data_IF_564184729085
#
_entry.id   IF_564184729085
#
_cell.length_a   1.000
_cell.length_b   1.000
_cell.length_c   1.000
_cell.angle_alpha   90.00
_cell.angle_beta   90.00
_cell.angle_gamma   90.00
#
_symmetry.space_group_name_H-M   'P 1'
#
loop_
_entity.id
_entity.type
_entity.pdbx_description
1 polymer ?
#
# COMPACT_ATOMS: atom_id res chain seq x y z
N UNK A 1 7.17 -11.71 -6.72
CA UNK A 1 7.18 -10.55 -6.65
C UNK A 1 7.75 -9.97 -8.32
N UNK A 2 8.60 -10.44 -9.10
CA UNK A 2 8.54 -10.00 -10.41
C UNK A 2 7.58 -10.39 -11.21
N UNK A 3 7.06 -11.86 -11.38
CA UNK A 3 6.21 -12.52 -11.95
C UNK A 3 4.48 -11.98 -12.02
N UNK A 4 4.90 -11.44 -10.77
CA UNK A 4 3.23 -10.70 -10.12
C UNK A 4 2.96 -9.14 -10.40
N UNK A 5 4.46 -8.64 -10.58
CA UNK A 5 4.39 -7.12 -11.46
C UNK A 5 4.16 -7.42 -12.73
N UNK A 6 4.97 -8.13 -13.14
CA UNK A 6 4.67 -8.11 -15.07
C UNK A 6 3.01 -8.42 -15.37
N UNK A 7 2.29 -9.11 -14.23
CA UNK A 7 0.82 -9.78 -15.08
C UNK A 7 0.32 -8.58 -14.05
N UNK A 8 0.16 -7.54 -12.79
CA UNK A 8 -0.64 -6.72 -12.41
C UNK A 8 -0.23 -5.67 -13.69
N UNK A 9 0.65 -4.97 -13.98
CA UNK A 9 0.80 -3.95 -15.11
C UNK A 9 0.19 -4.55 -16.35
N UNK A 10 0.65 -6.00 -16.84
CA UNK A 10 0.11 -5.65 -18.45
C UNK A 10 -1.50 -6.27 -18.40
N UNK A 11 -2.11 -6.40 -17.11
CA UNK A 11 -3.80 -6.61 -16.86
C UNK A 11 -4.28 -5.51 -16.78
N UNK A 12 -3.39 -4.52 -16.14
CA UNK A 12 -4.23 -2.97 -15.86
C UNK A 12 -4.26 -2.28 -16.99
N UNK A 13 -3.04 -2.49 -17.76
CA UNK A 13 -2.91 -1.34 -19.24
C UNK A 13 -4.08 -2.03 -20.50
N UNK A 14 -4.77 -3.31 -19.80
CA UNK A 14 -5.49 -3.49 -20.98
C UNK A 14 -6.71 -3.11 -20.79
N UNK A 15 -6.96 -3.20 -19.50
CA UNK A 15 -7.96 -3.23 -18.71
C UNK A 15 -8.37 -2.06 -18.83
N UNK A 16 -7.63 -0.69 -18.41
CA UNK A 16 -7.56 0.91 -19.18
C UNK A 16 -8.07 0.90 -20.26
N UNK A 17 -7.26 0.28 -21.32
CA UNK A 17 -7.36 0.46 -22.69
C UNK A 17 -8.71 0.05 -23.05
N UNK A 18 -9.33 -1.34 -22.57
CA UNK A 18 -10.45 -1.26 -22.67
C UNK A 18 -11.86 -0.38 -22.25
N UNK A 19 -11.70 -0.06 -21.09
CA UNK A 19 -12.59 0.17 -20.16
C UNK A 19 -12.89 1.93 -20.58
N UNK A 20 -11.26 2.48 -21.32
CA UNK A 20 -11.65 3.82 -21.91
C UNK A 20 -12.68 4.00 -23.07
N UNK A 21 -12.84 2.59 -23.71
CA UNK A 21 -13.67 2.62 -24.93
C UNK A 21 -15.30 2.35 -24.25
N UNK A 22 -15.25 2.20 -23.26
CA UNK A 22 -16.66 1.52 -22.45
C UNK A 22 -17.54 2.44 -22.06
N UNK A 23 -18.77 2.63 -22.15
CA UNK A 23 -19.58 3.73 -21.65
C UNK A 23 -19.45 3.60 -20.42
N UNK A 24 -19.54 2.58 -19.57
CA UNK A 24 -19.97 2.48 -18.45
C UNK A 24 -19.05 2.43 -17.62
N UNK A 25 -17.91 3.10 -18.07
CA UNK A 25 -16.55 3.54 -17.84
C UNK A 25 -16.74 5.43 -16.59
N UNK A 26 -17.82 6.21 -17.85
CA UNK A 26 -17.73 7.29 -17.68
C UNK A 26 -19.31 7.82 -17.09
N UNK A 27 -19.91 6.88 -17.09
CA UNK A 27 -21.70 7.04 -16.60
C UNK A 27 -21.59 5.34 -15.94
N UNK A 28 -22.09 5.06 -14.48
CA UNK A 28 -22.04 4.12 -13.76
C UNK A 28 -24.07 3.52 -14.09
N UNK A 29 -24.35 4.55 -14.52
CA UNK A 29 -25.88 4.37 -14.93
C UNK A 29 -25.91 3.00 -16.70
N UNK A 30 -24.96 2.98 -17.20
CA UNK A 30 -24.63 2.53 -18.17
C UNK A 30 -24.60 0.81 -17.30
N UNK A 31 -23.96 0.82 -16.57
CA UNK A 31 -23.75 -0.10 -15.78
C UNK A 31 -24.93 -1.70 -15.97
N UNK A 32 -26.40 -0.75 -16.08
CA UNK A 32 -27.83 -1.29 -15.59
C UNK A 32 -28.61 -1.14 -17.21
N UNK A 33 -28.25 -0.53 -17.90
CA UNK A 33 -29.07 -0.40 -19.14
C UNK A 33 -29.47 -1.85 -19.90
N UNK A 34 -30.40 -1.80 -19.81
CA UNK A 34 -30.36 -3.24 -20.71
C UNK A 34 -30.03 -4.90 -20.12
N UNK A 35 -30.12 -4.40 -18.45
CA UNK A 35 -29.55 -5.79 -17.38
C UNK A 35 -30.97 -6.61 -17.58
N UNK A 36 -31.15 -7.66 -17.65
CA UNK A 36 -30.24 -8.95 -17.67
C UNK A 36 -29.74 -8.96 -19.13
N UNK A 37 -30.14 -8.53 -19.88
CA UNK A 37 -29.62 -8.80 -21.51
C UNK A 37 -28.38 -8.22 -21.75
N UNK A 38 -27.05 -8.35 -21.18
CA UNK A 38 -26.24 -7.77 -21.59
C UNK A 38 -25.08 -9.04 -22.57
N UNK A 39 -24.86 -8.40 -23.89
CA UNK A 39 -24.14 -9.70 -24.71
C UNK A 39 -22.56 -9.33 -23.85
N UNK A 40 -22.22 -10.78 -23.59
CA UNK A 40 -20.52 -10.74 -23.47
C UNK A 40 -19.93 -10.71 -24.60
N UNK A 41 -19.22 -9.82 -24.96
CA UNK A 41 -18.12 -10.03 -25.60
C UNK A 41 -17.00 -10.47 -25.34
N UNK A 42 -16.10 -11.20 -26.86
CA UNK A 42 -14.65 -12.30 -26.09
C UNK A 42 -14.04 -11.61 -25.73
N UNK A 43 -13.56 -9.97 -25.94
CA UNK A 43 -12.31 -9.54 -25.10
C UNK A 43 -13.11 -9.32 -23.74
N UNK A 44 -14.05 -8.89 -23.08
CA UNK A 44 -14.88 -8.84 -22.14
C UNK A 44 -14.54 -10.27 -21.05
N UNK A 45 -15.15 -11.20 -22.07
CA UNK A 45 -14.57 -12.86 -21.26
C UNK A 45 -13.34 -13.33 -20.86
N UNK A 46 -12.47 -12.57 -21.87
CA UNK A 46 -10.79 -13.29 -21.57
C UNK A 46 -10.30 -12.37 -20.79
N UNK A 47 -10.62 -10.89 -20.54
CA UNK A 47 -10.35 -10.27 -18.94
C UNK A 47 -10.85 -10.66 -18.11
N UNK A 48 -12.01 -10.99 -18.13
CA UNK A 48 -12.47 -12.09 -16.34
C UNK A 48 -11.90 -13.40 -16.39
N UNK A 49 -12.11 -14.11 -16.93
CA UNK A 49 -11.22 -15.15 -16.80
C UNK A 49 -9.97 -15.33 -16.62
N UNK A 50 -8.75 -14.75 -17.37
CA UNK A 50 -7.17 -14.35 -16.93
C UNK A 50 -7.52 -13.88 -15.61
N UNK A 51 -8.35 -12.69 -15.18
CA UNK A 51 -7.96 -12.47 -13.72
C UNK A 51 -8.73 -13.54 -12.53
N UNK A 52 -9.55 -14.15 -12.82
CA UNK A 52 -10.25 -15.26 -11.93
C UNK A 52 -9.31 -15.89 -11.63
N UNK A 53 -8.11 -16.52 -12.93
CA UNK A 53 -7.55 -17.88 -12.72
C UNK A 53 -6.24 -17.17 -11.67
N UNK A 54 -5.78 -15.65 -12.23
CA UNK A 54 -4.91 -15.04 -11.45
C UNK A 54 -4.99 -15.03 -9.99
N UNK A 55 -6.36 -14.74 -9.61
CA UNK A 55 -6.88 -14.38 -8.02
C UNK A 55 -6.71 -15.83 -7.45
N UNK A 56 -7.04 -17.10 -8.62
CA UNK A 56 -7.04 -18.31 -7.63
C UNK A 56 -5.95 -19.04 -7.35
N UNK A 57 -5.19 -18.80 -8.53
CA UNK A 57 -3.48 -18.93 -8.30
C UNK A 57 -3.05 -18.27 -6.97
N UNK A 58 -2.98 -16.90 -6.98
CA UNK A 58 -2.92 -15.99 -4.89
C UNK A 58 -3.71 -16.83 -4.03
N UNK A 59 -5.07 -17.21 -4.24
CA UNK A 59 -5.44 -18.07 -3.56
C UNK A 59 -5.01 -18.64 -2.54
N UNK A 60 -4.42 -19.96 -3.68
CA UNK A 60 -3.19 -20.95 -3.05
C UNK A 60 -2.39 -20.89 -2.66
N UNK A 61 -1.58 -19.45 -3.24
CA UNK A 61 -0.22 -19.61 -2.94
C UNK A 61 0.00 -18.70 -1.67
N UNK A 62 -1.10 -18.44 -1.08
CA UNK A 62 -0.88 -17.80 0.28
C UNK A 62 -1.27 -19.08 1.54
N UNK A 63 -0.96 -20.28 1.01
CA UNK A 63 -1.21 -21.01 1.95
C UNK A 63 0.20 -22.01 2.08
N UNK A 64 0.92 -21.51 0.87
CA UNK A 64 2.40 -21.95 0.73
C UNK A 64 3.35 -21.07 1.33
N UNK A 65 2.65 -20.03 1.41
CA UNK A 65 3.80 -18.42 1.47
C UNK A 65 3.68 -18.67 3.20
N UNK A 66 4.59 -18.03 4.18
CA UNK A 66 5.10 -18.14 5.37
C UNK A 66 3.90 -17.38 6.10
N UNK A 67 3.01 -18.14 6.63
CA UNK A 67 1.83 -17.29 7.17
C UNK A 67 2.53 -16.03 8.35
N UNK A 68 2.11 -15.37 7.72
CA UNK A 68 1.93 -13.42 8.17
C UNK A 68 0.84 -13.19 9.51
N UNK A 69 1.00 -11.83 9.78
CA UNK A 69 -0.35 -11.36 11.25
C UNK A 69 -1.34 -10.97 10.35
N UNK A 70 -1.62 -10.98 9.32
CA UNK A 70 -2.20 -10.53 8.12
C UNK A 70 -2.42 -11.08 7.54
N UNK A 71 -2.68 -12.89 7.30
CA UNK A 71 -2.82 -13.79 6.82
C UNK A 71 -4.78 -13.78 6.29
N UNK A 72 -5.29 -13.73 7.85
CA UNK A 72 -6.22 -13.69 7.62
C UNK A 72 -7.49 -12.62 7.44
N UNK A 73 -6.97 -11.47 7.09
CA UNK A 73 -7.54 -10.44 6.31
C UNK A 73 -7.13 -10.65 4.79
N UNK A 74 -5.76 -11.13 4.32
CA UNK A 74 -5.78 -11.39 3.05
C UNK A 74 -6.73 -12.41 2.70
N UNK A 75 -7.18 -13.85 3.19
CA UNK A 75 -7.81 -14.78 2.59
C UNK A 75 -9.41 -14.34 2.80
N UNK A 76 -9.70 -13.30 3.87
CA UNK A 76 -10.91 -13.01 3.27
C UNK A 76 -11.25 -12.10 2.06
N UNK A 77 -10.34 -11.56 2.38
CA UNK A 77 -10.22 -10.33 1.04
C UNK A 77 -10.15 -11.52 -0.46
N UNK A 78 -9.26 -12.07 -0.62
CA UNK A 78 -9.28 -13.36 -1.99
C UNK A 78 -10.46 -14.11 -2.27
N UNK A 79 -11.45 -14.26 -0.94
CA UNK A 79 -12.92 -15.31 -0.95
C UNK A 79 -13.46 -14.46 -1.28
N UNK A 80 -13.58 -13.16 -0.64
CA UNK A 80 -14.50 -12.09 -1.26
C UNK A 80 -14.41 -11.73 -2.69
N UNK A 81 -13.04 -11.23 -3.09
CA UNK A 81 -12.78 -11.26 -4.74
C UNK A 81 -13.32 -12.46 -5.82
N UNK A 82 -12.49 -13.58 -5.52
CA UNK A 82 -13.17 -14.81 -6.48
C UNK A 82 -14.76 -14.87 -5.87
N UNK A 83 -15.46 -14.90 -4.99
CA UNK A 83 -16.58 -14.30 -4.62
C UNK A 83 -17.29 -13.53 -5.53
N UNK A 84 -17.40 -12.10 -5.76
CA UNK A 84 -17.48 -11.21 -6.07
C UNK A 84 -17.23 -11.07 -7.95
N UNK A 85 -16.63 -11.99 -8.34
CA UNK A 85 -16.21 -12.15 -9.59
C UNK A 85 -16.91 -12.75 -10.16
N UNK A 86 -17.18 -14.35 -9.51
CA UNK A 86 -18.12 -15.32 -9.87
C UNK A 86 -19.48 -15.13 -10.00
N UNK A 87 -19.66 -13.99 -8.73
CA UNK A 87 -21.41 -14.04 -8.53
C UNK A 87 -21.88 -12.66 -9.60
N UNK A 88 -20.61 -11.53 -10.00
CA UNK A 88 -21.20 -10.32 -10.89
C UNK A 88 -20.81 -11.87 -12.47
N UNK A 89 -20.54 -12.91 -12.87
CA UNK A 89 -19.94 -13.20 -13.85
C UNK A 89 -21.67 -14.02 -13.87
N UNK A 90 -21.82 -14.61 -13.03
CA UNK A 90 -23.28 -15.78 -13.19
C UNK A 90 -25.00 -15.05 -13.07
N UNK A 91 -24.81 -13.66 -12.49
CA UNK A 91 -25.78 -12.67 -12.62
C UNK A 91 -25.35 -12.10 -13.95
N UNK A 92 -24.62 -11.92 -14.34
CA UNK A 92 -24.45 -10.95 -15.61
C UNK A 92 -24.39 -9.22 -15.09
N UNK A 93 -23.92 -9.05 -14.25
CA UNK A 93 -23.20 -7.84 -13.76
C UNK A 93 -21.82 -7.65 -14.20
N UNK A 94 -21.51 -8.29 -14.88
CA UNK A 94 -19.94 -8.22 -15.61
C UNK A 94 -19.33 -6.90 -15.92
N UNK A 95 -20.68 -5.56 -16.47
CA UNK A 95 -20.44 -4.15 -16.37
C UNK A 95 -19.34 -3.77 -15.00
N UNK A 96 -20.39 -4.38 -13.85
CA UNK A 96 -20.10 -3.53 -12.59
C UNK A 96 -18.96 -4.57 -12.23
N UNK A 97 -18.43 -5.45 -12.40
CA UNK A 97 -17.12 -6.47 -11.96
C UNK A 97 -16.18 -5.67 -12.60
N UNK A 98 -16.06 -5.56 -14.00
CA UNK A 98 -15.23 -4.49 -14.53
C UNK A 98 -14.42 -3.22 -14.13
N UNK A 99 -15.14 -2.65 -13.37
CA UNK A 99 -15.28 -1.13 -12.72
C UNK A 99 -14.21 -1.72 -10.95
N UNK A 100 -14.73 -2.39 -10.80
CA UNK A 100 -14.01 -3.34 -9.57
C UNK A 100 -12.82 -3.84 -9.76
N UNK A 101 -12.48 -4.62 -10.80
CA UNK A 101 -11.19 -5.10 -11.39
C UNK A 101 -10.28 -4.22 -11.45
N UNK A 102 -10.76 -3.10 -12.47
CA UNK A 102 -9.99 -1.89 -13.15
C UNK A 102 -9.59 -0.87 -11.57
N UNK A 103 -10.44 -0.55 -10.92
CA UNK A 103 -10.26 0.31 -9.72
C UNK A 103 -8.88 -0.59 -9.02
N UNK A 104 -9.22 -1.64 -8.60
CA UNK A 104 -8.23 -2.42 -7.46
C UNK A 104 -6.66 -2.42 -8.17
N UNK A 105 -6.77 -3.06 -9.32
CA UNK A 105 -5.70 -3.28 -10.51
C UNK A 105 -4.69 -1.14 -10.38
N UNK A 106 -5.30 -0.27 -10.43
CA UNK A 106 -4.83 0.64 -10.53
C UNK A 106 -3.45 0.74 -9.46
N UNK A 107 -3.41 -0.35 -8.17
CA UNK A 107 -2.60 0.51 -7.35
C UNK A 107 -2.05 -0.71 -6.95
N UNK A 108 -2.23 -2.11 -7.98
CA UNK A 108 -1.51 -3.25 -7.14
C UNK A 108 -0.09 -2.94 -7.77
N UNK A 109 -0.06 -2.87 -8.97
CA UNK A 109 1.53 -2.72 -9.79
C UNK A 109 2.44 -1.53 -8.89
N UNK A 110 1.96 -0.77 -8.32
CA UNK A 110 2.81 0.20 -7.54
C UNK A 110 3.25 -0.58 -6.33
N UNK A 111 2.23 -1.34 -5.54
CA UNK A 111 2.90 -2.10 -4.26
C UNK A 111 4.07 -3.27 -4.71
N UNK A 112 3.51 -3.95 -5.66
CA UNK A 112 4.66 -4.53 -6.47
C UNK A 112 6.06 -3.97 -6.87
N UNK A 113 5.97 -2.71 -7.69
CA UNK A 113 6.95 -2.04 -7.51
C UNK A 113 7.89 -1.41 -6.43
N UNK A 114 6.92 -1.28 -5.71
CA UNK A 114 8.04 -0.58 -4.18
C UNK A 114 8.93 -1.84 -3.55
N UNK A 115 7.97 -3.31 -3.69
CA UNK A 115 8.96 -4.44 -3.40
C UNK A 115 10.34 -4.83 -4.31
N UNK A 116 10.01 -4.50 -5.14
CA UNK A 116 11.00 -4.88 -6.49
C UNK A 116 11.82 -3.79 -6.12
N UNK A 117 12.04 -2.48 -5.61
CA UNK A 117 12.97 -1.34 -5.74
C UNK A 117 13.41 -1.41 -4.37
N UNK A 118 12.85 -2.11 -3.33
CA UNK A 118 13.56 -2.48 -2.06
C UNK A 118 14.33 -3.93 -2.20
N UNK A 119 13.87 -4.86 -3.18
CA UNK A 119 14.96 -6.05 -3.20
C UNK A 119 15.51 -5.29 -4.12
N UNK A 120 15.91 -4.26 -4.95
CA UNK A 120 16.95 -3.97 -5.66
C UNK A 120 17.94 -2.90 -4.56
N UNK A 121 17.46 -2.65 -3.41
CA UNK A 121 18.14 -2.00 -2.55
C UNK A 121 18.58 -0.21 -3.05
N UNK A 122 16.98 -0.14 -3.81
CA UNK A 122 16.86 1.47 -4.21
C UNK A 122 16.11 1.98 -2.83
N UNK A 123 16.58 2.45 -1.83
CA UNK A 123 15.48 2.49 -0.57
C UNK A 123 14.64 4.49 -1.25
N UNK A 124 15.15 5.30 -2.51
CA UNK A 124 14.28 6.45 -2.48
C UNK A 124 13.87 5.60 -3.37
N UNK A 125 13.71 5.15 -4.18
CA UNK A 125 12.51 4.95 -5.49
C UNK A 125 11.07 4.02 -4.56
N UNK A 126 12.40 3.16 -3.20
CA UNK A 126 10.89 2.12 -2.79
C UNK A 126 10.02 2.71 -1.88
N UNK A 127 10.49 3.92 -1.55
CA UNK A 127 9.90 5.37 -0.65
C UNK A 127 8.72 6.05 -1.48
N UNK A 128 8.98 6.51 -3.06
CA UNK A 128 8.41 7.41 -3.60
C UNK A 128 7.32 6.36 -4.27
N UNK A 129 7.54 4.89 -4.76
CA UNK A 129 6.53 4.05 -4.87
C UNK A 129 5.49 3.56 -3.85
N UNK A 130 5.91 3.90 -3.01
CA UNK A 130 5.21 3.40 -1.46
C UNK A 130 4.39 4.46 -0.90
N UNK A 131 4.64 5.82 -1.07
CA UNK A 131 3.91 6.91 -0.92
C UNK A 131 2.86 6.96 -2.48
N UNK A 132 3.03 6.70 -3.66
CA UNK A 132 2.49 7.14 -4.77
C UNK A 132 1.48 5.72 -4.96
N UNK A 133 1.84 4.67 -4.32
CA UNK A 133 0.64 3.33 -3.61
C UNK A 133 -0.35 3.76 -2.62
N UNK A 134 0.22 4.58 -1.43
CA UNK A 134 -1.11 5.21 -0.54
C UNK A 134 -2.00 6.22 -1.03
N UNK A 135 -1.28 7.19 -1.81
CA UNK A 135 -2.18 7.88 -2.35
C UNK A 135 -3.38 7.37 -3.49
N UNK A 136 -2.52 6.85 -4.41
CA UNK A 136 -3.39 6.11 -5.19
C UNK A 136 -4.52 5.27 -4.77
N UNK A 137 -4.27 4.17 -3.41
CA UNK A 137 -4.81 3.14 -2.72
C UNK A 137 -6.11 4.06 -1.76
N UNK A 138 -5.69 5.07 -1.59
CA UNK A 138 -6.94 5.78 -0.50
C UNK A 138 -7.38 6.78 -1.96
N UNK A 139 -7.19 6.95 -2.80
CA UNK A 139 -8.31 7.85 -4.06
C UNK A 139 -9.20 6.37 -4.66
N UNK A 140 -8.45 5.81 -4.69
CA UNK A 140 -9.54 4.69 -5.95
C UNK A 140 -10.01 3.77 -4.85
N UNK A 141 -10.03 3.62 -3.44
CA UNK A 141 -10.94 2.33 -2.64
C UNK A 141 -11.61 3.45 -1.63
N UNK A 142 -10.95 4.54 -1.14
CA UNK A 142 -11.81 5.36 -0.42
C UNK A 142 -12.40 6.61 -0.97
N UNK A 143 -12.14 7.14 -2.09
CA UNK A 143 -12.70 7.73 -2.66
C UNK A 143 -13.86 7.27 -4.01
N UNK A 144 -13.34 6.91 -5.04
CA UNK A 144 -13.82 6.11 -6.31
C UNK A 144 -14.84 5.27 -5.51
N UNK A 145 -14.00 4.08 -5.24
CA UNK A 145 -15.39 2.48 -4.81
C UNK A 145 -16.38 2.90 -4.27
N UNK A 146 -16.49 3.84 -2.93
CA UNK A 146 -18.05 4.06 -2.77
C UNK A 146 -18.63 4.73 -2.84
N UNK A 147 -17.96 5.52 -3.57
CA UNK A 147 -18.72 6.92 -3.99
C UNK A 147 -19.27 6.50 -5.33
N UNK A 148 -18.99 5.48 -6.10
CA UNK A 148 -19.00 5.15 -7.78
C UNK A 148 -19.42 3.87 -7.80
N UNK A 149 -18.84 2.74 -6.88
CA UNK A 149 -19.31 1.09 -7.09
C UNK A 149 -19.98 0.93 -5.91
N UNK A 150 -20.34 1.30 -5.09
CA UNK A 150 -21.06 0.98 -3.73
C UNK A 150 -22.11 1.79 -3.65
N UNK A 151 -21.85 3.23 -4.11
CA UNK A 151 -23.59 4.04 -4.73
C UNK A 151 -24.61 3.41 -5.76
N UNK A 152 -23.85 3.20 -6.91
CA UNK A 152 -24.57 2.18 -8.20
C UNK A 152 -25.24 1.45 -7.94
N UNK A 153 -24.40 0.13 -7.04
CA UNK A 153 -24.94 -0.98 -6.39
C UNK A 153 -25.76 -0.99 -5.27
N UNK A 154 -25.86 0.11 -4.22
CA UNK A 154 -26.54 0.23 -3.36
C UNK A 154 -27.95 0.71 -3.69
N UNK A 155 -27.93 2.07 -4.52
CA UNK A 155 -29.07 2.69 -4.78
C UNK A 155 -29.62 3.10 -6.00
N UNK A 156 -28.90 2.59 -7.13
CA UNK A 156 -29.50 2.62 -8.40
C UNK A 156 -30.19 1.70 -8.59
N UNK A 157 -29.57 0.54 -8.47
CA UNK A 157 -29.75 -1.22 -8.63
C UNK A 157 -31.08 -1.41 -8.05
N UNK A 158 -31.32 -0.84 -7.10
CA UNK A 158 -32.48 -1.14 -5.58
C UNK A 158 -33.70 -0.88 -6.72
N UNK A 159 -33.77 0.49 -7.36
CA UNK A 159 -34.60 1.27 -8.04
C UNK A 159 -34.77 0.34 -9.32
N UNK A 160 -34.23 -0.19 -10.03
CA UNK A 160 -34.28 -0.79 -11.26
C UNK A 160 -34.38 -1.91 -10.68
N UNK A 161 -34.34 -3.90 -10.12
CA UNK A 161 -34.26 -4.38 -10.45
C UNK A 161 -34.86 -5.46 -9.36
N UNK A 162 -35.38 -4.58 -8.68
CA UNK A 162 -36.31 -5.10 -7.14
C UNK A 162 -35.22 -5.82 -6.56
N UNK A 163 -35.82 -6.50 -5.25
CA UNK A 163 -34.91 -7.35 -3.62
C UNK A 163 -35.20 -8.79 -4.77
N UNK A 164 -34.14 -9.49 -4.84
CA UNK A 164 -33.74 -10.96 -5.33
C UNK A 164 -32.73 -11.71 -4.45
N UNK A 165 -32.84 -12.36 -3.51
CA UNK A 165 -31.65 -13.13 -2.48
C UNK A 165 -30.73 -13.16 -3.06
N UNK A 166 -29.97 -13.62 -4.00
CA UNK A 166 -28.61 -13.37 -4.71
C UNK A 166 -28.30 -12.04 -4.40
N UNK A 167 -28.74 -10.90 -4.36
CA UNK A 167 -28.54 -9.07 -4.10
C UNK A 167 -27.92 -9.04 -3.07
N UNK A 168 -28.77 -9.78 -2.03
CA UNK A 168 -28.17 -9.35 -0.58
C UNK A 168 -26.57 -9.77 -0.55
N UNK A 169 -26.01 -10.79 -1.06
CA UNK A 169 -25.06 -11.90 -1.05
C UNK A 169 -23.88 -10.63 -1.33
N UNK A 170 -24.19 -10.16 -2.86
CA UNK A 170 -23.41 -8.99 -4.01
C UNK A 170 -23.20 -7.67 -3.00
N UNK A 171 -24.14 -7.24 -2.42
CA UNK A 171 -24.29 -6.25 -1.30
C UNK A 171 -23.50 -6.10 -0.36
N UNK A 172 -23.52 -7.52 0.36
CA UNK A 172 -22.61 -8.05 1.49
C UNK A 172 -21.30 -7.84 1.24
N UNK A 173 -20.95 -8.63 -0.12
CA UNK A 173 -19.58 -9.11 -0.64
C UNK A 173 -19.03 -7.48 -0.91
N UNK A 174 -19.66 -7.05 -1.54
CA UNK A 174 -19.07 -5.62 -1.59
C UNK A 174 -18.43 -4.56 -0.50
N UNK A 175 -19.58 -4.61 0.22
CA UNK A 175 -19.07 -3.72 1.99
C UNK A 175 -17.88 -4.38 2.57
N UNK A 176 -17.96 -6.05 2.93
CA UNK A 176 -16.63 -6.91 3.35
C UNK A 176 -15.90 -5.97 2.83
N UNK A 177 -15.29 -6.26 1.34
CA UNK A 177 -14.27 -5.40 0.45
C UNK A 177 -14.17 -3.70 0.75
N UNK A 178 -14.94 -3.09 1.25
CA UNK A 178 -14.79 -2.17 1.92
C UNK A 178 -14.34 -1.74 2.87
N UNK A 179 -14.92 -2.70 4.11
CA UNK A 179 -14.41 -2.87 5.69
C UNK A 179 -12.92 -3.07 5.38
N UNK A 180 -12.15 -4.12 4.26
CA UNK A 180 -11.20 -4.07 4.26
C UNK A 180 -10.05 -3.03 4.00
N UNK A 181 -10.81 -2.43 2.63
CA UNK A 181 -9.81 -1.54 2.33
C UNK A 181 -9.85 -0.37 3.58
N UNK A 182 -10.63 -0.05 4.27
CA UNK A 182 -10.70 0.78 5.13
C UNK A 182 -9.79 0.42 6.32
N UNK A 183 -9.28 -0.94 6.80
CA UNK A 183 -8.66 -1.40 7.33
C UNK A 183 -7.07 -1.38 7.26
N UNK A 184 -6.73 -1.50 5.55
CA UNK A 184 -5.25 -1.51 4.85
C UNK A 184 -5.19 0.07 4.80
N UNK A 185 -6.29 0.94 4.45
CA UNK A 185 -5.92 2.62 4.29
C UNK A 185 -5.14 3.09 6.05
N UNK A 186 -6.01 2.40 7.21
CA UNK A 186 -5.76 2.60 8.59
C UNK A 186 -3.74 1.97 8.37
N UNK A 187 -3.54 1.11 7.75
CA UNK A 187 -2.18 0.30 7.89
C UNK A 187 -0.99 1.38 7.18
N UNK A 188 -1.63 1.69 6.19
CA UNK A 188 -0.62 2.31 5.24
C UNK A 188 -0.51 4.14 5.80
N UNK A 189 -1.68 4.51 6.10
CA UNK A 189 -1.28 5.68 6.71
C UNK A 189 -0.38 5.64 8.16
N UNK A 190 -0.80 4.67 8.71
CA UNK A 190 -0.16 4.72 10.12
C UNK A 190 1.57 3.95 9.63
N UNK A 191 1.85 3.73 8.73
CA UNK A 191 3.04 3.18 8.49
C UNK A 191 4.00 4.63 7.53
N UNK A 192 3.13 5.20 6.57
CA UNK A 192 3.54 6.40 5.83
C UNK A 192 3.76 7.39 7.67
N UNK A 193 3.02 7.90 8.50
CA UNK A 193 3.48 8.67 9.34
C UNK A 193 4.41 8.19 10.17
N UNK A 194 4.72 7.07 10.43
CA UNK A 194 6.72 6.48 11.17
C UNK A 194 7.00 6.97 10.30
N UNK A 195 7.23 6.79 9.24
CA UNK A 195 7.83 6.97 7.99
C UNK A 195 8.72 8.81 8.08
N UNK A 196 7.29 9.53 8.11
CA UNK A 196 7.86 10.74 7.64
C UNK A 196 8.34 11.50 9.39
N UNK A 197 7.92 11.41 10.81
CA UNK A 197 8.80 11.67 11.91
C UNK A 197 9.75 10.56 11.96
N UNK A 198 10.57 9.52 11.42
CA UNK A 198 11.57 8.89 11.39
C UNK A 198 12.50 9.79 10.47
N UNK A 199 11.94 10.12 9.18
CA UNK A 199 12.76 11.37 7.92
C UNK A 199 13.22 12.39 8.76
N UNK A 200 11.93 13.33 9.73
CA UNK A 200 11.93 14.25 9.92
C UNK A 200 13.31 14.16 11.25
N UNK A 201 13.54 13.46 12.29
CA UNK A 201 14.47 13.09 13.39
C UNK A 201 16.20 13.37 12.48
N UNK A 202 16.31 12.34 11.22
CA UNK A 202 17.11 12.54 10.72
C UNK A 202 17.52 13.84 10.47
N UNK A 203 16.52 14.71 10.03
CA UNK A 203 16.45 15.72 8.64
C UNK A 203 17.49 16.76 10.20
N UNK A 204 16.33 17.23 10.77
CA UNK A 204 16.61 18.04 12.40
C UNK A 204 17.55 17.87 13.22
N UNK A 205 18.28 16.62 13.38
CA UNK A 205 19.58 15.90 13.68
C UNK A 205 21.04 16.69 13.26
N UNK A 206 20.59 16.87 11.90
CA UNK A 206 21.74 17.51 10.84
C UNK A 206 21.69 18.90 10.57
N UNK A 207 20.53 19.88 11.09
CA UNK A 207 20.78 20.94 11.00
C UNK A 207 21.22 21.79 12.14
N UNK A 208 20.87 21.72 13.27
CA UNK A 208 21.90 21.73 14.62
C UNK A 208 23.10 21.86 15.08
N UNK A 209 23.86 22.25 13.77
CA UNK A 209 25.40 22.45 14.10
C UNK A 209 25.97 23.06 13.29
N UNK A 210 25.77 24.14 12.75
CA UNK A 210 25.31 25.47 11.91
C UNK A 210 24.82 26.77 12.31
N UNK A 211 25.11 27.31 13.56
CA UNK A 211 25.24 28.73 13.90
C UNK A 211 25.31 29.23 15.36
N UNK A 212 26.47 29.24 15.81
CA UNK A 212 27.18 30.04 16.81
C UNK A 212 28.50 29.58 17.45
N UNK A 213 29.56 29.69 16.62
CA UNK A 213 30.40 30.35 16.95
C UNK A 213 31.00 31.30 16.53
N UNK A 214 31.36 32.96 17.22
CA UNK A 214 32.09 32.97 18.12
C UNK A 214 32.24 34.88 17.90
N UNK A 215 31.81 34.97 19.56
CA UNK A 215 33.00 36.16 19.82
C UNK A 215 33.25 36.37 21.58
N UNK A 216 34.22 36.68 21.74
CA UNK A 216 34.56 36.78 22.83
C UNK A 216 34.81 38.03 23.65
N UNK A 217 34.44 38.35 25.23
CA UNK A 217 35.11 39.54 26.02
C UNK A 217 34.66 41.01 25.93
N UNK A 218 34.47 41.17 27.41
CA UNK A 218 35.02 42.37 28.29
C UNK A 218 34.27 43.03 29.47
N UNK A 219 35.24 42.56 30.56
CA UNK A 219 35.52 43.16 31.77
C UNK A 219 33.56 43.45 32.54
N UNK A 220 34.37 43.16 33.52
CA UNK A 220 34.45 43.52 35.51
C UNK A 220 33.49 44.08 36.48
N UNK A 221 34.01 43.21 37.70
CA UNK A 221 34.02 43.56 39.24
C UNK A 221 32.41 42.94 39.54
N UNK A 222 32.60 42.34 40.97
CA UNK A 222 33.03 42.28 42.23
C UNK A 222 32.21 41.49 42.92
N UNK A 223 32.67 40.29 43.81
CA UNK A 223 32.86 40.17 45.01
C UNK A 223 31.74 39.14 45.59
N UNK A 224 32.87 37.91 46.52
CA UNK A 224 32.79 37.07 47.63
C UNK A 224 31.30 36.16 47.22
N UNK A 225 31.62 34.89 47.78
CA UNK A 225 33.02 34.54 48.41
C UNK A 225 32.84 32.79 48.70
N UNK A 226 34.11 32.37 49.44
CA UNK A 226 34.33 31.64 49.75
C UNK A 226 34.05 30.05 50.47
N UNK A 227 34.26 29.00 49.85
CA UNK A 227 35.06 27.72 50.55
C UNK A 227 35.87 26.55 49.80
N UNK A 228 37.08 26.90 49.21
CA UNK A 228 38.39 25.98 49.74
C UNK A 228 37.95 24.24 50.03
N UNK A 229 38.43 23.41 49.35
CA UNK A 229 40.49 22.64 49.27
C UNK A 229 40.66 21.74 48.36
N UNK A 230 41.72 22.23 47.49
CA UNK A 230 42.85 21.04 47.17
C UNK A 230 42.97 19.40 47.39
N UNK A 231 42.82 19.14 46.58
CA UNK A 231 44.28 17.81 47.06
C UNK A 231 44.90 17.69 45.14
N UNK A 232 45.91 17.77 44.79
CA UNK A 232 46.55 17.60 43.68
C UNK A 232 47.28 15.58 43.69
N UNK A 233 47.70 15.46 42.45
CA UNK A 233 47.91 14.21 42.41
C UNK A 233 49.01 13.84 40.41
N UNK A 234 50.20 13.94 40.11
CA UNK A 234 50.74 14.12 39.06
C UNK A 234 51.28 12.62 38.52
N UNK A 235 51.73 12.39 37.27
CA UNK A 235 52.32 12.34 36.64
C UNK A 235 52.32 10.46 36.15
N UNK A 236 52.41 11.06 34.38
CA UNK A 236 53.93 10.73 33.61
C UNK A 236 54.31 9.46 33.80
N UNK A 237 54.41 8.48 32.57
CA UNK A 237 55.68 8.40 31.52
C UNK A 237 55.27 7.10 30.66
N UNK A 238 55.79 7.34 29.64
CA UNK A 238 55.83 6.07 27.96
C UNK A 238 56.98 5.05 29.17
N UNK A 239 56.70 3.63 28.20
CA UNK A 239 57.74 3.34 27.05
C UNK A 239 58.53 1.82 27.01
N UNK A 240 58.42 1.13 26.24
CA UNK A 240 59.51 0.33 25.84
C UNK A 240 59.15 -1.42 26.64
N UNK A 241 59.18 -2.41 25.65
CA UNK A 241 59.46 -2.75 24.01
C UNK A 241 59.41 -4.57 24.67
N UNK A 242 59.84 -4.97 23.15
CA UNK A 242 60.14 -6.56 23.03
C UNK A 242 59.28 -7.80 23.30
N UNK A 243 59.05 -8.77 23.16
CA UNK A 243 59.67 -9.41 21.90
C UNK A 243 59.16 -10.88 21.63
N UNK A 244 58.79 -11.39 20.19
CA UNK A 244 59.19 -12.43 19.47
C UNK A 244 58.49 -13.63 19.74
N UNK A 245 57.62 -14.16 19.16
CA UNK A 245 57.78 -15.44 18.41
C UNK A 245 57.04 -17.14 19.33
N UNK A 246 57.01 -17.77 18.28
CA UNK A 246 56.55 -19.13 18.44
C UNK A 246 54.99 -19.39 18.34
N UNK A 247 54.37 -19.98 17.49
CA UNK A 247 54.69 -21.47 16.43
C UNK A 247 53.46 -22.17 17.44
N UNK A 248 52.04 -22.88 17.34
CA UNK A 248 51.86 -23.50 16.09
C UNK A 248 51.33 -24.62 16.51
N UNK A 249 49.80 -25.26 15.66
CA UNK A 249 49.23 -26.46 15.38
C UNK A 249 48.20 -25.99 15.31
#
# INVERSE_FOLDING_TARGET
SRWRFTFYLSIFFYGIRFLWTAPWFWDTRQCWYNYPFQPLTSRLYYYYILELAFYWSLMFSQFTDIKRKDFLIMFVHHLATIGLITFSYMNNMVRVGTLVLCLHDASDFLLEAAKLANYAKYQRLCDAFFMLFGVVFIVTRLGIYPFWILNTTLFESWELIGPYPSWWLFKGLLVTLQVLHVIWSYLIIRTASKALVRGKVSKDDRSDVESSSEEEDVTSNNTKGIFSTSSNGSNRLNGHVAGSQWTGE
#
